data_IF_578008578145
#
_entry.id   IF_578008578145
#
_cell.length_a   1.000
_cell.length_b   1.000
_cell.length_c   1.000
_cell.angle_alpha   90.00
_cell.angle_beta   90.00
_cell.angle_gamma   90.00
#
_symmetry.space_group_name_H-M   'P 1'
#
loop_
_entity.id
_entity.type
_entity.pdbx_description
1 polymer ?
#
# COMPACT_ATOMS: atom_id res chain seq x y z
N UNK A 1 15.11 12.53 4.63
CA UNK A 1 15.48 12.03 2.97
C UNK A 1 14.20 12.06 2.44
N UNK A 2 13.83 13.87 2.10
CA UNK A 2 13.12 13.95 1.14
C UNK A 2 13.00 13.03 -0.25
N UNK A 3 11.74 12.67 -0.66
CA UNK A 3 11.64 11.34 -1.74
C UNK A 3 11.32 12.50 -2.52
N UNK A 4 11.17 13.85 -2.76
CA UNK A 4 11.22 14.66 -4.07
C UNK A 4 12.40 14.60 -4.94
N UNK A 5 13.54 13.37 -4.93
CA UNK A 5 14.64 13.19 -5.84
C UNK A 5 14.66 12.09 -6.56
N UNK A 6 13.58 10.92 -6.12
CA UNK A 6 13.86 9.73 -6.68
C UNK A 6 12.43 9.43 -7.59
N UNK A 7 11.68 9.99 -7.96
CA UNK A 7 10.27 10.18 -8.02
C UNK A 7 9.54 9.51 -9.09
N UNK A 8 10.41 9.21 -10.47
CA UNK A 8 9.67 8.59 -12.01
C UNK A 8 10.35 7.24 -12.05
N UNK A 9 11.69 7.04 -11.08
CA UNK A 9 12.50 5.96 -11.63
C UNK A 9 11.89 4.75 -10.86
N UNK A 10 11.71 4.96 -9.86
CA UNK A 10 11.16 3.95 -8.33
C UNK A 10 9.74 3.32 -9.16
N UNK A 11 8.79 4.66 -9.62
CA UNK A 11 7.60 4.44 -9.99
C UNK A 11 7.16 2.96 -11.01
N UNK A 12 6.28 2.16 -10.81
CA UNK A 12 5.72 1.03 -11.55
C UNK A 12 4.63 1.44 -12.51
N UNK A 13 4.72 1.77 -13.93
CA UNK A 13 3.82 2.28 -14.57
C UNK A 13 3.32 1.51 -15.76
N UNK A 14 2.53 1.31 -16.91
CA UNK A 14 1.90 1.18 -17.95
C UNK A 14 1.44 -0.63 -17.92
N UNK A 15 0.77 -0.69 -16.52
CA UNK A 15 -0.17 -1.79 -16.07
C UNK A 15 -1.00 -1.63 -16.94
N UNK A 16 -2.12 -3.15 -16.83
CA UNK A 16 -3.38 -3.23 -17.38
C UNK A 16 -4.46 -2.31 -16.68
N UNK A 17 -4.89 -1.42 -16.83
CA UNK A 17 -6.17 -0.43 -15.66
C UNK A 17 -6.66 -1.46 -14.42
N UNK A 18 -7.18 -2.92 -14.62
CA UNK A 18 -7.62 -3.90 -13.79
C UNK A 18 -6.68 -3.94 -12.84
N UNK A 19 -5.39 -3.48 -12.74
CA UNK A 19 -4.10 -3.51 -11.89
C UNK A 19 -3.95 -2.13 -11.31
N UNK A 20 -3.90 -0.99 -11.97
CA UNK A 20 -3.64 -0.29 -11.59
C UNK A 20 -3.65 0.79 -10.12
N UNK A 21 -4.85 0.13 -9.73
CA UNK A 21 -5.49 0.16 -8.10
C UNK A 21 -3.60 -0.16 -7.03
N UNK A 22 -3.14 -1.14 -7.48
CA UNK A 22 -2.15 -2.21 -6.78
C UNK A 22 -0.91 -1.13 -6.99
N UNK A 23 -0.76 -0.52 -8.25
CA UNK A 23 0.33 0.23 -8.32
C UNK A 23 0.42 1.74 -7.94
N UNK A 24 -0.53 2.18 -7.78
CA UNK A 24 -1.07 3.07 -7.11
C UNK A 24 -0.61 3.32 -5.47
N UNK A 25 -1.11 2.40 -5.32
CA UNK A 25 -0.78 2.37 -3.83
C UNK A 25 0.65 1.74 -3.44
N UNK A 26 1.01 0.82 -4.20
CA UNK A 26 2.78 0.84 -4.12
C UNK A 26 3.70 2.14 -4.63
N UNK A 27 3.27 2.92 -5.35
CA UNK A 27 4.17 3.89 -5.78
C UNK A 27 3.44 5.00 -4.80
N UNK A 28 2.67 5.26 -4.11
CA UNK A 28 2.32 6.67 -3.48
C UNK A 28 1.93 6.50 -2.11
N UNK A 29 1.02 4.99 -1.76
CA UNK A 29 0.76 4.54 -0.42
C UNK A 29 -1.08 4.72 -0.45
N UNK A 30 -1.39 5.27 -1.79
CA UNK A 30 -2.71 5.73 -1.92
C UNK A 30 -3.80 5.42 -2.94
N UNK A 31 -4.89 5.22 -3.35
CA UNK A 31 -5.36 4.67 -4.08
C UNK A 31 -6.02 5.56 -5.23
N UNK A 32 -5.79 6.72 -5.05
CA UNK A 32 -6.45 7.60 -6.30
C UNK A 32 -5.27 8.73 -5.85
N UNK A 33 -5.12 10.24 -6.97
CA UNK A 33 -4.10 10.88 -6.61
C UNK A 33 -4.61 12.30 -6.46
N UNK A 34 -6.10 12.54 -6.51
CA UNK A 34 -6.98 13.84 -5.69
C UNK A 34 -7.20 13.88 -4.56
N UNK A 35 -6.94 13.71 -3.46
CA UNK A 35 -7.13 13.72 -1.80
C UNK A 35 -7.05 14.93 -1.30
N UNK A 36 -7.96 15.44 -0.13
CA UNK A 36 -8.08 16.11 0.05
C UNK A 36 -7.82 16.49 1.61
N UNK A 37 -7.10 16.03 2.01
CA UNK A 37 -5.55 16.01 3.25
C UNK A 37 -5.38 14.62 3.49
N UNK A 38 -4.08 14.61 3.76
CA UNK A 38 -3.10 13.79 3.23
C UNK A 38 -2.03 13.79 4.54
N UNK A 39 -1.51 12.85 5.25
CA UNK A 39 -0.51 12.58 6.42
C UNK A 39 0.33 11.65 6.14
N UNK A 40 1.31 11.18 5.83
CA UNK A 40 2.72 10.60 5.38
C UNK A 40 3.47 10.41 6.95
N UNK A 41 3.70 9.21 7.35
CA UNK A 41 4.39 8.84 8.01
C UNK A 41 5.19 8.02 7.92
N UNK A 42 6.85 8.15 8.17
CA UNK A 42 7.84 6.85 7.97
C UNK A 42 8.61 6.73 8.94
N UNK A 43 8.83 5.60 9.32
CA UNK A 43 8.89 5.08 10.88
C UNK A 43 10.38 4.14 9.83
N UNK A 44 11.48 4.91 10.30
CA UNK A 44 12.72 4.23 10.26
C UNK A 44 13.30 3.67 11.46
N UNK A 45 13.97 2.12 11.84
CA UNK A 45 14.75 2.06 12.86
C UNK A 45 16.16 1.86 12.47
N UNK A 46 16.79 2.68 13.19
CA UNK A 46 18.13 2.91 13.05
C UNK A 46 19.12 1.76 12.77
N UNK A 47 19.52 1.64 11.52
CA UNK A 47 20.59 0.30 11.99
C UNK A 47 19.50 -1.14 10.80
N UNK A 48 18.24 -1.31 10.96
CA UNK A 48 17.09 -2.03 9.75
C UNK A 48 16.85 -1.27 8.24
N UNK A 49 17.29 -2.09 7.26
CA UNK A 49 17.27 -1.58 6.07
C UNK A 49 14.88 -1.71 5.67
N UNK A 50 14.43 -1.87 6.53
CA UNK A 50 13.35 -2.34 6.93
C UNK A 50 12.29 -0.82 7.04
N UNK A 51 11.75 -0.65 6.12
CA UNK A 51 11.00 0.55 5.91
C UNK A 51 9.39 0.52 6.16
N UNK A 52 8.62 0.88 7.21
CA UNK A 52 7.41 1.01 7.66
C UNK A 52 7.01 2.48 7.18
N UNK A 53 5.77 2.61 6.29
CA UNK A 53 5.47 3.77 6.15
C UNK A 53 3.74 3.38 6.16
N UNK A 54 2.98 4.83 6.71
CA UNK A 54 1.57 5.08 6.68
C UNK A 54 1.56 6.20 5.63
N UNK A 55 0.30 5.74 5.15
CA UNK A 55 -0.36 6.55 4.79
C UNK A 55 -2.32 6.93 5.19
N UNK A 56 -2.45 8.11 5.18
CA UNK A 56 -4.08 8.47 5.83
C UNK A 56 -4.00 9.82 4.46
N UNK A 57 -5.43 8.74 3.88
CA UNK A 57 -6.08 9.81 2.94
C UNK A 57 -7.38 10.18 3.35
N UNK A 58 -8.38 11.37 3.25
CA UNK A 58 -9.51 11.26 3.32
C UNK A 58 -10.28 11.88 1.70
N UNK A 59 -11.40 11.46 1.70
CA UNK A 59 -12.35 11.00 0.20
C UNK A 59 -13.76 11.27 0.61
N UNK A 60 -14.70 11.86 -0.41
CA UNK A 60 -16.17 11.59 -0.08
C UNK A 60 -16.30 9.77 -0.32
N UNK A 61 -17.01 9.75 0.61
CA UNK A 61 -17.72 8.14 1.11
C UNK A 61 -17.72 7.41 0.17
N UNK A 62 -18.56 7.62 -1.03
CA UNK A 62 -18.66 6.99 -1.86
C UNK A 62 -17.41 7.16 -3.12
N UNK A 63 -16.43 7.56 -2.89
CA UNK A 63 -15.06 7.48 -3.64
C UNK A 63 -14.81 6.79 -2.86
N UNK A 64 -14.27 6.89 -1.61
CA UNK A 64 -13.24 5.91 -0.77
C UNK A 64 -13.76 3.96 -0.97
N UNK A 65 -15.25 4.12 -0.95
CA UNK A 65 -15.97 2.49 -1.23
C UNK A 65 -15.54 2.18 -2.40
N UNK A 66 -15.75 2.95 -3.33
CA UNK A 66 -15.19 2.86 -4.98
C UNK A 66 -13.99 2.36 -5.13
N UNK A 67 -12.93 3.39 -4.33
CA UNK A 67 -11.32 3.03 -4.82
C UNK A 67 -11.04 1.59 -3.61
N UNK A 68 -11.85 0.95 -2.61
CA UNK A 68 -11.12 0.22 -1.88
C UNK A 68 -11.75 -1.23 -2.39
N UNK A 69 -13.17 -1.15 -3.33
CA UNK A 69 -13.51 -2.32 -4.07
C UNK A 69 -12.67 -2.42 -5.40
N UNK A 70 -12.37 -1.23 -5.61
CA UNK A 70 -10.98 -1.21 -7.48
C UNK A 70 -9.81 -1.73 -6.77
N UNK A 71 -9.33 -1.89 -5.71
CA UNK A 71 -8.44 -2.42 -5.07
C UNK A 71 -8.41 -3.97 -4.77
N UNK A 72 -9.58 -4.33 -3.85
CA UNK A 72 -9.61 -5.52 -3.85
C UNK A 72 -9.67 -6.06 -5.29
N UNK A 73 -10.58 -6.06 -6.21
CA UNK A 73 -10.70 -6.62 -7.30
C UNK A 73 -9.09 -6.85 -8.07
N UNK A 74 -8.58 -5.59 -7.94
CA UNK A 74 -7.12 -5.70 -8.55
C UNK A 74 -6.18 -6.85 -7.85
N UNK A 75 -5.93 -7.00 -6.74
CA UNK A 75 -5.31 -7.94 -5.92
C UNK A 75 -6.13 -9.53 -5.90
N UNK A 76 -7.39 -9.22 -6.25
CA UNK A 76 -8.03 -10.80 -6.46
C UNK A 76 -7.90 -11.12 -8.08
N UNK A 77 -7.24 -10.05 -8.77
CA UNK A 77 -7.31 -10.65 -10.10
C UNK A 77 -5.93 -11.03 -10.96
N UNK A 78 -4.82 -10.07 -10.57
CA UNK A 78 -3.91 -9.61 -11.07
C UNK A 78 -2.83 -9.83 -10.28
N UNK A 79 -2.46 -11.05 -10.25
CA UNK A 79 -1.94 -12.59 -9.60
C UNK A 79 -0.54 -12.42 -9.65
N UNK A 80 -0.29 -12.01 -11.46
CA UNK A 80 1.19 -11.37 -11.70
C UNK A 80 0.98 -10.55 -12.73
N UNK A 81 1.47 -9.55 -13.04
CA UNK A 81 1.48 -9.16 -14.35
C UNK A 81 2.71 -8.17 -14.88
N UNK A 82 2.89 -7.29 -15.73
CA UNK A 82 3.90 -7.13 -16.22
C UNK A 82 3.81 -5.29 -16.06
N UNK A 83 4.34 -4.50 -15.67
CA UNK A 83 4.59 -3.16 -15.88
C UNK A 83 5.78 -2.50 -16.50
N UNK A 84 6.47 -1.18 -16.27
CA UNK A 84 7.65 -0.69 -16.37
C UNK A 84 8.41 0.21 -15.12
N UNK A 85 9.62 0.25 -14.66
CA UNK A 85 10.01 0.50 -13.74
C UNK A 85 11.40 1.56 -14.10
N UNK A 86 11.70 2.63 -13.87
CA UNK A 86 12.93 3.36 -14.71
C UNK A 86 13.05 2.93 -16.26
N UNK A 87 11.85 2.92 -16.82
CA UNK A 87 11.67 2.20 -18.14
C UNK A 87 11.84 1.03 -18.87
N UNK A 88 12.21 0.48 -17.97
CA UNK A 88 12.74 -1.05 -17.90
C UNK A 88 11.31 -2.10 -17.30
N UNK A 89 11.72 -3.54 -18.24
CA UNK A 89 10.09 -4.38 -17.63
C UNK A 89 10.48 -4.46 -16.48
N UNK A 90 9.26 -4.60 -15.46
CA UNK A 90 9.18 -5.22 -13.97
C UNK A 90 8.10 -6.25 -14.15
N UNK A 91 8.37 -7.22 -13.57
CA UNK A 91 7.17 -8.50 -13.08
C UNK A 91 6.62 -8.07 -12.11
N UNK A 92 5.34 -7.97 -11.68
CA UNK A 92 4.69 -7.67 -10.37
C UNK A 92 3.74 -8.90 -10.03
N UNK A 93 3.95 -9.17 -8.51
CA UNK A 93 3.36 -10.37 -8.25
C UNK A 93 2.66 -9.97 -7.21
N UNK A 94 1.12 -10.23 -6.85
CA UNK A 94 0.33 -9.94 -5.93
C UNK A 94 -0.41 -11.12 -5.07
N UNK A 95 -0.44 -10.89 -4.01
CA UNK A 95 -0.57 -12.11 -3.53
C UNK A 95 -1.94 -11.54 -2.42
N UNK A 96 -3.38 -12.22 -2.29
CA UNK A 96 -4.29 -11.79 -0.98
C UNK A 96 -3.58 -12.46 0.23
N UNK A 97 -3.28 -11.94 1.49
CA UNK A 97 -3.16 -12.64 2.44
C UNK A 97 -4.31 -13.93 3.28
N UNK A 98 -4.10 -14.60 3.33
CA UNK A 98 -5.56 -15.68 4.13
C UNK A 98 -5.80 -14.84 5.41
N UNK A 99 -4.89 -14.93 6.14
CA UNK A 99 -5.60 -13.59 7.19
C UNK A 99 -5.77 -12.45 6.55
N UNK A 100 -7.04 -12.07 7.04
CA UNK A 100 -7.74 -10.58 6.44
C UNK A 100 -7.67 -9.91 7.92
N UNK A 101 -7.41 -8.65 8.33
CA UNK A 101 -7.49 -8.06 9.42
C UNK A 101 -9.13 -7.55 9.25
N UNK A 102 -9.44 -7.28 10.35
CA UNK A 102 -10.86 -6.89 10.66
C UNK A 102 -11.12 -5.42 11.30
N UNK A 103 -10.54 -4.59 10.81
CA UNK A 103 -10.38 -2.53 10.72
C UNK A 103 -11.60 -1.76 9.90
N UNK A 104 -11.80 -1.10 10.82
CA UNK A 104 -12.93 0.14 9.97
C UNK A 104 -14.16 -0.87 9.58
N UNK A 105 -14.39 -0.21 8.21
CA UNK A 105 -15.55 -1.02 7.11
C UNK A 105 -15.21 -1.48 6.76
N UNK A 106 -13.83 -1.62 5.86
CA UNK A 106 -12.86 -2.80 5.27
C UNK A 106 -11.69 -2.60 5.36
N UNK A 107 -11.14 -3.96 5.53
CA UNK A 107 -9.61 -3.90 5.19
C UNK A 107 -8.85 -4.77 4.61
N UNK A 108 -7.64 -4.79 3.83
CA UNK A 108 -7.83 -5.65 2.65
C UNK A 108 -5.66 -5.86 3.03
N UNK A 109 -5.18 -6.82 3.56
CA UNK A 109 -3.43 -7.19 3.46
C UNK A 109 -3.69 -8.23 2.19
N UNK A 110 -2.29 -7.87 1.51
CA UNK A 110 -1.68 -8.55 0.83
C UNK A 110 -0.65 -8.31 0.64
N UNK A 111 0.69 -9.44 -0.33
CA UNK A 111 1.58 -8.84 -0.57
C UNK A 111 1.95 -8.76 -2.35
N UNK A 112 3.04 -7.58 -2.26
CA UNK A 112 3.63 -7.42 -4.02
C UNK A 112 5.22 -7.77 -3.53
N UNK A 113 5.28 -8.58 -4.81
CA UNK A 113 6.32 -8.61 -5.29
C UNK A 113 6.99 -7.81 -6.05
N UNK A 114 8.28 -6.97 -6.51
CA UNK A 114 8.35 -6.46 -8.14
C UNK A 114 10.22 -6.86 -7.91
N UNK A 115 10.00 -7.71 -9.77
CA UNK A 115 11.27 -8.27 -10.34
C UNK A 115 11.65 -7.38 -11.69
N UNK A 116 12.83 -6.94 -11.56
CA UNK A 116 13.30 -5.97 -12.19
C UNK A 116 14.75 -6.79 -12.61
N UNK A 117 15.48 -7.14 -13.82
CA UNK A 117 16.22 -8.08 -13.86
C UNK A 117 16.79 -8.33 -12.53
N UNK A 118 17.76 -8.43 -12.16
CA UNK A 118 18.45 -8.86 -10.88
C UNK A 118 18.21 -8.09 -9.56
N UNK A 119 17.23 -7.14 -9.88
CA UNK A 119 16.51 -6.74 -8.39
C UNK A 119 15.54 -7.28 -8.28
N UNK A 120 15.13 -7.41 -6.81
CA UNK A 120 14.05 -8.33 -6.27
C UNK A 120 13.72 -7.25 -5.08
N UNK A 121 12.31 -6.85 -5.05
CA UNK A 121 11.57 -6.03 -3.84
C UNK A 121 10.39 -6.62 -3.45
N UNK A 122 10.18 -6.56 -2.38
CA UNK A 122 8.91 -7.32 -1.48
C UNK A 122 7.88 -6.41 -0.46
N UNK A 123 7.03 -6.27 -0.66
CA UNK A 123 6.11 -5.75 0.24
C UNK A 123 5.14 -6.28 0.47
N UNK A 124 4.33 -5.91 2.31
CA UNK A 124 3.57 -6.18 2.93
C UNK A 124 2.90 -4.60 2.67
N UNK A 125 1.73 -5.07 2.50
CA UNK A 125 0.64 -4.20 2.00
C UNK A 125 -0.32 -4.06 2.92
N UNK A 126 -1.73 -3.59 3.84
CA UNK A 126 -2.58 -3.24 4.63
C UNK A 126 -2.95 -2.13 4.07
N UNK A 127 -4.53 -2.01 3.98
CA UNK A 127 -4.83 -1.06 3.49
C UNK A 127 -6.83 -1.16 3.99
N UNK A 128 -7.17 -0.22 4.89
CA UNK A 128 -8.00 0.18 5.60
C UNK A 128 -8.89 1.55 5.32
N UNK A 129 -10.26 1.24 5.54
CA UNK A 129 -11.29 2.26 4.65
C UNK A 129 -12.07 2.54 6.15
N UNK A 130 -12.61 3.56 6.59
CA UNK A 130 -13.70 3.65 7.48
C UNK A 130 -14.25 5.24 7.17
N UNK A 131 -15.22 5.22 6.53
CA UNK A 131 -16.11 5.93 6.02
C UNK A 131 -15.61 6.25 4.69
N UNK A 132 -15.10 7.58 4.71
CA UNK A 132 -14.51 8.58 3.54
C UNK A 132 -13.18 8.17 3.59
N UNK A 133 -12.31 8.05 5.33
CA UNK A 133 -10.74 7.85 5.32
C UNK A 133 -10.36 6.41 5.06
N UNK A 134 -9.20 6.75 4.06
CA UNK A 134 -8.31 5.48 4.03
C UNK A 134 -6.85 5.57 4.82
N UNK A 135 -7.00 4.55 5.54
CA UNK A 135 -5.09 4.08 5.41
C UNK A 135 -4.50 3.31 4.72
N UNK A 136 -3.05 3.30 4.60
CA UNK A 136 -2.38 2.36 4.18
C UNK A 136 -1.07 2.39 4.96
N UNK A 137 -0.55 0.85 5.39
CA UNK A 137 0.65 0.66 6.01
C UNK A 137 1.33 -0.09 4.77
N UNK A 138 2.62 0.21 4.32
CA UNK A 138 3.35 -0.74 3.35
C UNK A 138 4.42 -0.89 4.16
N UNK A 139 5.23 -2.24 4.49
CA UNK A 139 6.69 -2.65 4.61
C UNK A 139 7.23 -3.33 3.82
N UNK A 140 8.50 -2.19 3.41
CA UNK A 140 9.50 -2.92 2.29
C UNK A 140 10.72 -3.93 2.69
N UNK A 141 10.85 -5.25 2.33
CA UNK A 141 11.83 -5.59 3.07
C UNK A 141 12.83 -6.54 1.52
N UNK A 142 13.88 -6.42 2.15
CA UNK A 142 14.77 -7.16 1.22
C UNK A 142 14.43 -9.12 1.50
N UNK A 143 15.62 -10.06 0.77
CA UNK A 143 14.94 -11.48 0.27
C UNK A 143 16.38 -11.68 1.63
N UNK A 144 17.18 -11.01 2.44
CA UNK A 144 17.79 -11.12 3.55
C UNK A 144 17.39 -10.12 4.94
N UNK A 145 17.67 -11.47 6.02
CA UNK A 145 17.44 -10.48 6.91
C UNK A 145 15.48 -10.75 7.65
N UNK A 146 15.27 -9.82 8.87
CA UNK A 146 13.49 -9.86 9.72
C UNK A 146 13.25 -9.22 9.30
N UNK A 147 11.71 -9.88 8.25
CA UNK A 147 10.78 -9.24 7.37
C UNK A 147 10.29 -8.19 8.00
N UNK A 148 10.31 -7.53 8.93
CA UNK A 148 9.38 -7.01 10.51
C UNK A 148 7.82 -7.34 10.27
N UNK A 149 7.49 -8.33 10.18
CA UNK A 149 6.26 -8.38 10.55
C UNK A 149 5.27 -8.51 11.32
N UNK A 150 5.99 -8.73 12.78
CA UNK A 150 5.72 -8.24 13.81
C UNK A 150 5.39 -6.58 13.68
N UNK A 151 6.07 -5.97 13.59
CA UNK A 151 6.17 -4.44 13.38
C UNK A 151 4.90 -3.91 12.15
N UNK A 152 5.30 -4.16 11.56
CA UNK A 152 4.02 -4.03 10.55
C UNK A 152 2.97 -4.36 10.69
N UNK A 153 2.66 -5.47 10.95
CA UNK A 153 0.77 -6.06 11.97
C UNK A 153 0.71 -5.24 13.20
N UNK A 154 1.48 -4.67 13.78
CA UNK A 154 1.27 -3.68 15.15
C UNK A 154 0.94 -2.47 14.53
N UNK A 155 1.80 -2.27 13.23
CA UNK A 155 1.52 -0.68 13.04
C UNK A 155 0.42 -0.86 12.13
N UNK A 156 -0.41 -1.63 11.38
CA UNK A 156 -1.45 -1.69 10.58
C UNK A 156 -2.73 -2.09 11.55
N UNK A 157 -2.61 -2.96 12.89
CA UNK A 157 -3.56 -2.51 14.22
C UNK A 157 -3.71 -1.18 14.26
N UNK A 158 -2.36 -0.30 14.78
CA UNK A 158 -2.84 1.04 15.34
C UNK A 158 -3.39 1.75 14.55
N UNK A 159 -3.19 1.99 13.23
CA UNK A 159 -3.81 2.55 11.91
C UNK A 159 -4.74 2.12 11.73
N UNK A 160 -5.34 1.10 11.89
CA UNK A 160 -6.56 0.70 12.12
C UNK A 160 -7.88 1.28 12.79
N UNK A 161 -6.85 0.78 14.34
CA UNK A 161 -7.99 1.24 15.20
C UNK A 161 -8.19 3.06 15.69
N UNK A 162 -7.05 3.29 15.10
CA UNK A 162 -6.93 4.98 15.21
C UNK A 162 -7.72 5.80 14.03
N UNK A 163 -7.72 5.09 12.57
CA UNK A 163 -8.73 6.00 11.86
C UNK A 163 -10.25 5.23 11.77
N UNK A 164 -10.84 4.18 12.66
CA UNK A 164 -11.58 3.84 12.99
C UNK A 164 -12.21 4.95 13.93
N UNK A 165 -11.47 5.21 15.09
CA UNK A 165 -12.05 6.20 16.02
C UNK A 165 -12.06 7.86 15.93
N UNK A 166 -11.16 7.61 14.70
CA UNK A 166 -11.10 9.21 13.87
C UNK A 166 -12.48 9.47 13.08
N UNK A 167 -13.15 8.30 12.55
CA UNK A 167 -14.29 7.99 11.44
C UNK A 167 -15.34 8.38 12.50
N UNK A 168 -15.45 7.30 13.62
CA UNK A 168 -16.71 7.32 14.46
C UNK A 168 -17.02 9.22 15.04
N UNK A 169 -16.04 9.83 14.96
CA UNK A 169 -16.03 11.15 15.46
C UNK A 169 -16.69 12.44 14.44
N UNK A 170 -16.76 11.57 12.97
CA UNK A 170 -16.99 12.94 11.89
C UNK A 170 -18.36 11.67 11.30
N UNK A 171 -19.51 10.79 12.17
CA UNK A 171 -20.23 10.46 11.53
C UNK A 171 -21.50 10.88 11.74
#
# INVERSE_FOLDING_TARGET
MDKSQGADDDMVTGVKPLCAPVTAVLNSGRLEADYKANAQEVFTKTGDQTTVAQDVSGYPRAQAEKAMAGLRAAVEQCGTFTGKQGGKKATVTVKKTAEQPKYGDESLRYTVKIVQGDMQMDFDMGTIRSHGAITTVLNNYSDRGDRGLGAFTKALSKAGEKLAAAAAKTA
#
